data_IF_644545481744
#
_entry.id   IF_644545481744
#
_cell.length_a   1.000
_cell.length_b   1.000
_cell.length_c   1.000
_cell.angle_alpha   90.00
_cell.angle_beta   90.00
_cell.angle_gamma   90.00
#
_symmetry.space_group_name_H-M   'P 1'
#
loop_
_entity.id
_entity.type
_entity.pdbx_description
1 polymer ?
#
# COMPACT_ATOMS: atom_id res chain seq x y z
N UNK A 1 23.63 -5.66 -20.71
CA UNK A 1 23.95 -6.51 -19.30
C UNK A 1 22.92 -6.63 -18.20
N UNK A 2 22.89 -7.77 -17.63
CA UNK A 2 21.63 -8.17 -16.64
C UNK A 2 21.79 -7.38 -15.18
N UNK A 3 21.09 -6.77 -15.34
CA UNK A 3 20.81 -5.75 -13.93
C UNK A 3 20.64 -6.81 -12.78
N UNK A 4 21.47 -6.71 -11.28
CA UNK A 4 21.18 -7.23 -10.55
C UNK A 4 19.68 -7.03 -10.10
N UNK A 5 18.63 -8.16 -9.64
CA UNK A 5 17.53 -7.98 -9.23
C UNK A 5 17.38 -8.84 -7.68
N UNK A 6 16.66 -8.48 -6.56
CA UNK A 6 16.56 -9.39 -5.75
C UNK A 6 14.64 -9.49 -4.89
N UNK A 7 14.34 -10.38 -4.67
CA UNK A 7 12.86 -10.17 -4.35
C UNK A 7 12.98 -11.00 -2.52
N UNK A 8 12.10 -9.59 -1.65
CA UNK A 8 11.98 -10.02 -0.19
C UNK A 8 10.69 -10.46 -0.50
N UNK A 9 10.60 -11.27 0.84
CA UNK A 9 9.30 -11.65 1.21
C UNK A 9 9.03 -12.04 2.80
N UNK A 10 7.81 -12.03 3.22
CA UNK A 10 7.28 -12.38 4.52
C UNK A 10 7.97 -14.12 4.33
N UNK A 11 7.82 -14.05 5.60
CA UNK A 11 8.44 -15.58 6.00
C UNK A 11 7.28 -16.64 6.02
N UNK A 12 6.35 -16.65 6.12
CA UNK A 12 4.78 -17.22 5.76
C UNK A 12 3.68 -16.40 5.42
N UNK A 13 3.01 -17.16 4.73
CA UNK A 13 1.98 -16.21 4.65
C UNK A 13 0.68 -16.96 4.38
N UNK A 14 -0.46 -16.52 5.18
CA UNK A 14 -1.82 -17.42 5.26
C UNK A 14 -2.82 -16.72 4.73
N UNK A 15 -3.55 -17.51 3.78
CA UNK A 15 -4.24 -17.33 2.78
C UNK A 15 -5.58 -18.40 2.73
N UNK A 16 -6.98 -18.23 2.27
CA UNK A 16 -8.17 -19.21 1.85
C UNK A 16 -8.97 -19.21 3.13
N UNK A 17 -9.32 -20.57 3.75
CA UNK A 17 -10.35 -20.55 4.25
C UNK A 17 -10.31 -20.14 6.04
N UNK A 18 -11.03 -19.25 6.68
CA UNK A 18 -10.50 -18.67 8.47
C UNK A 18 -8.75 -18.84 8.49
N UNK A 19 -8.14 -17.65 7.83
CA UNK A 19 -6.60 -18.07 7.81
C UNK A 19 -6.11 -17.72 9.15
N UNK A 20 -7.04 -16.96 9.93
CA UNK A 20 -6.72 -16.27 11.36
C UNK A 20 -6.62 -17.06 12.49
N UNK A 21 -7.07 -18.33 12.48
CA UNK A 21 -7.26 -19.66 13.17
C UNK A 21 -5.58 -19.90 13.06
N UNK A 22 -4.67 -19.99 12.17
CA UNK A 22 -3.14 -20.10 11.84
C UNK A 22 -2.39 -19.25 12.32
N UNK A 23 -2.85 -17.96 12.87
CA UNK A 23 -2.09 -16.50 14.00
C UNK A 23 -1.72 -17.65 15.47
N UNK A 24 -2.94 -18.54 16.01
CA UNK A 24 -2.47 -19.01 17.22
C UNK A 24 -1.53 -20.17 16.82
N UNK A 25 -1.55 -20.85 15.74
CA UNK A 25 -0.45 -21.78 15.87
C UNK A 25 1.18 -20.99 15.62
N UNK A 26 1.52 -20.15 14.53
CA UNK A 26 2.25 -19.06 14.58
C UNK A 26 2.86 -18.51 15.71
N UNK A 27 2.00 -17.88 16.65
CA UNK A 27 2.45 -17.76 17.98
C UNK A 27 3.13 -18.22 18.78
N UNK A 28 2.55 -19.43 19.16
CA UNK A 28 2.97 -20.82 20.08
C UNK A 28 4.40 -21.42 19.37
N UNK A 29 4.35 -21.13 17.56
CA UNK A 29 5.97 -21.21 16.77
C UNK A 29 6.65 -20.16 17.81
N UNK A 30 6.41 -19.72 17.23
CA UNK A 30 7.91 -18.24 17.76
C UNK A 30 7.29 -18.18 19.19
N UNK A 31 6.97 -18.58 20.14
CA UNK A 31 7.20 -18.57 21.35
C UNK A 31 6.26 -17.20 22.41
N UNK A 32 5.58 -16.76 21.29
CA UNK A 32 5.49 -15.75 21.73
C UNK A 32 4.70 -15.98 23.24
N UNK A 33 4.55 -14.51 24.48
CA UNK A 33 3.86 -15.29 25.67
C UNK A 33 3.32 -13.89 25.70
N UNK A 34 4.12 -12.51 25.62
CA UNK A 34 3.49 -10.89 25.52
C UNK A 34 3.32 -10.47 24.18
N UNK A 35 2.20 -10.32 23.44
CA UNK A 35 1.73 -9.71 22.48
C UNK A 35 1.17 -8.73 22.91
N UNK A 36 2.20 -7.14 21.83
CA UNK A 36 0.77 -5.89 21.20
C UNK A 36 0.33 -5.96 20.22
N UNK A 37 -0.52 -5.96 20.38
CA UNK A 37 -1.92 -5.63 19.12
C UNK A 37 -1.84 -4.18 18.84
N UNK A 38 -1.63 -3.80 17.85
CA UNK A 38 -1.97 -2.50 17.42
C UNK A 38 -3.00 -2.64 16.18
N UNK A 39 -3.83 -1.70 16.84
CA UNK A 39 -5.44 -1.42 15.73
C UNK A 39 -5.45 0.24 15.30
N UNK A 40 -6.62 0.67 14.66
CA UNK A 40 -7.41 1.48 15.04
C UNK A 40 -8.21 1.60 16.31
N UNK A 41 -8.63 3.02 16.95
CA UNK A 41 -10.09 3.00 17.75
C UNK A 41 -11.24 2.64 17.08
N UNK A 42 -11.49 2.68 15.76
CA UNK A 42 -12.73 2.15 15.20
C UNK A 42 -12.92 1.00 14.84
N UNK A 43 -11.65 0.24 14.22
CA UNK A 43 -11.74 -1.17 14.41
C UNK A 43 -12.13 -1.88 15.60
N UNK A 44 -11.13 -1.25 16.75
CA UNK A 44 -11.37 -1.57 18.50
C UNK A 44 -12.70 -1.68 18.58
N UNK A 45 -13.66 -0.45 18.38
CA UNK A 45 -14.93 -0.25 18.70
C UNK A 45 -15.54 -1.26 17.73
N UNK A 46 -15.52 -1.16 16.59
CA UNK A 46 -16.76 -2.32 16.08
C UNK A 46 -16.08 -4.18 16.02
N UNK A 47 -15.19 -4.09 17.14
CA UNK A 47 -14.92 -5.67 16.88
C UNK A 47 -14.18 -6.80 16.36
N UNK A 48 -13.89 -5.59 15.08
CA UNK A 48 -13.16 -6.17 14.26
C UNK A 48 -11.68 -7.12 14.46
N UNK A 49 -11.33 -6.65 15.63
CA UNK A 49 -9.46 -7.21 16.33
C UNK A 49 -10.31 -8.49 17.21
N UNK A 50 -11.38 -8.85 17.75
CA UNK A 50 -11.75 -10.04 18.43
C UNK A 50 -11.35 -11.75 18.05
N UNK A 51 -11.24 -11.60 16.64
CA UNK A 51 -11.03 -12.83 16.13
C UNK A 51 -9.66 -13.02 16.48
N UNK A 52 -8.35 -12.09 16.32
CA UNK A 52 -7.26 -11.77 16.83
C UNK A 52 -7.04 -11.92 18.27
N UNK A 53 -7.66 -11.40 18.86
CA UNK A 53 -7.76 -11.47 20.31
C UNK A 53 -7.88 -12.72 20.56
N UNK A 54 -9.04 -13.50 20.32
CA UNK A 54 -9.01 -15.14 20.40
C UNK A 54 -8.04 -15.43 19.77
N UNK A 55 -7.24 -15.35 19.01
CA UNK A 55 -6.40 -16.46 18.25
C UNK A 55 -4.77 -16.31 19.27
N UNK A 56 -4.50 -15.05 19.74
CA UNK A 56 -3.98 -14.83 20.67
C UNK A 56 -4.14 -15.07 22.28
N UNK A 57 -5.31 -15.42 22.65
CA UNK A 57 -5.48 -15.98 23.80
C UNK A 57 -5.33 -17.41 23.83
N UNK A 58 -5.91 -18.07 22.65
CA UNK A 58 -5.50 -19.77 22.50
C UNK A 58 -4.50 -20.07 21.57
N UNK A 59 -3.41 -19.10 21.66
CA UNK A 59 -1.75 -19.28 21.94
C UNK A 59 -1.15 -19.37 23.10
N UNK A 60 -2.09 -18.88 24.47
CA UNK A 60 -1.37 -18.52 25.69
C UNK A 60 -0.87 -17.63 25.96
N UNK A 61 -1.11 -16.12 25.26
CA UNK A 61 -0.12 -15.47 24.90
C UNK A 61 -1.02 -13.97 25.64
N UNK A 62 0.04 -13.20 27.07
CA UNK A 62 -1.04 -11.93 27.32
C UNK A 62 -1.25 -10.93 26.17
N UNK A 63 -1.75 -10.35 26.32
CA UNK A 63 -2.48 -9.37 25.34
C UNK A 63 -2.07 -8.22 25.65
N UNK A 64 -1.89 -6.62 25.15
CA UNK A 64 -1.94 -5.46 25.41
C UNK A 64 -2.69 -5.07 24.12
N UNK A 65 -3.25 -4.14 24.00
CA UNK A 65 -3.48 -3.22 22.70
C UNK A 65 -3.58 -1.90 22.95
N UNK A 66 -3.10 -1.54 21.43
CA UNK A 66 -2.67 -0.48 21.16
C UNK A 66 -3.31 0.32 20.08
N UNK A 67 -4.69 1.14 20.33
CA UNK A 67 -5.41 1.44 19.47
C UNK A 67 -5.74 2.94 19.24
N UNK A 68 -4.80 3.76 19.69
CA UNK A 68 -4.88 4.93 19.83
C UNK A 68 -3.61 5.66 18.00
N UNK A 69 -3.46 4.11 17.19
CA UNK A 69 -2.99 5.35 15.82
C UNK A 69 -3.84 5.77 14.69
N UNK A 70 -3.02 6.88 14.47
CA UNK A 70 -4.38 8.03 13.54
C UNK A 70 -3.86 7.23 12.17
N UNK A 71 -4.80 7.66 11.48
CA UNK A 71 -4.79 7.61 10.30
C UNK A 71 -3.50 8.72 10.07
N UNK A 72 -2.44 8.06 8.94
CA UNK A 72 -1.45 9.21 8.17
C UNK A 72 -0.49 9.64 9.51
N UNK A 73 0.18 8.54 10.62
CA UNK A 73 0.60 9.55 11.78
C UNK A 73 2.18 9.90 11.45
N UNK A 74 2.28 10.70 12.35
CA UNK A 74 3.47 11.61 12.31
C UNK A 74 4.85 10.73 13.08
N UNK A 75 5.96 10.68 12.74
CA UNK A 75 6.99 10.25 13.38
C UNK A 75 6.84 10.23 14.79
N UNK A 76 6.55 11.35 15.22
CA UNK A 76 6.72 11.77 16.92
C UNK A 76 5.51 10.46 17.50
N UNK A 77 4.36 10.92 16.90
CA UNK A 77 2.94 10.01 17.49
C UNK A 77 3.37 8.91 16.96
N UNK A 78 4.21 7.61 16.14
CA UNK A 78 4.91 6.40 15.81
C UNK A 78 5.53 6.45 16.93
N UNK A 79 6.59 7.32 17.27
CA UNK A 79 7.53 7.20 18.66
C UNK A 79 6.91 6.97 20.04
N UNK A 80 5.99 7.14 20.39
CA UNK A 80 4.58 7.45 21.29
C UNK A 80 4.15 5.67 21.80
N UNK A 81 3.73 5.49 20.43
CA UNK A 81 3.23 4.02 20.37
C UNK A 81 5.16 2.86 20.59
N UNK A 82 5.88 3.51 19.81
CA UNK A 82 7.22 2.67 19.99
C UNK A 82 7.39 2.46 21.89
N UNK A 83 7.19 3.64 22.51
CA UNK A 83 7.74 3.59 23.90
C UNK A 83 6.63 3.26 24.51
N UNK A 84 5.23 2.94 24.31
CA UNK A 84 4.34 2.15 24.78
C UNK A 84 5.21 0.44 24.59
N UNK A 85 5.31 -0.27 23.25
CA UNK A 85 6.22 -1.37 23.21
C UNK A 85 7.24 -1.55 24.33
N UNK A 86 8.28 -0.58 24.39
CA UNK A 86 9.57 -0.79 25.10
C UNK A 86 8.91 -1.09 26.47
N UNK A 87 7.80 -0.53 27.41
CA UNK A 87 7.29 -0.81 28.33
C UNK A 87 6.39 -1.85 28.65
N UNK A 88 6.20 -2.73 27.75
CA UNK A 88 5.57 -4.28 28.39
C UNK A 88 6.91 -5.24 27.72
N UNK A 89 7.57 -5.79 27.49
CA UNK A 89 8.73 -6.32 27.59
C UNK A 89 8.31 -7.65 26.06
N UNK A 90 7.60 -7.04 25.23
CA UNK A 90 6.52 -7.53 24.28
C UNK A 90 7.70 -8.69 23.62
N UNK A 91 7.27 -10.32 22.96
CA UNK A 91 7.99 -10.80 22.79
C UNK A 91 7.29 -10.80 20.64
N UNK A 92 6.03 -10.35 20.88
CA UNK A 92 5.60 -10.43 19.29
C UNK A 92 4.84 -9.63 19.26
N UNK A 93 4.43 -8.83 17.57
CA UNK A 93 3.48 -7.33 17.81
C UNK A 93 2.38 -8.13 16.53
N UNK A 94 0.93 -8.11 16.57
CA UNK A 94 0.60 -8.25 15.90
C UNK A 94 -0.17 -6.83 15.35
N UNK A 95 -0.16 -7.07 14.09
CA UNK A 95 -0.96 -5.34 13.80
C UNK A 95 -2.51 -5.88 12.65
N UNK A 96 -3.49 -5.65 13.14
CA UNK A 96 -4.85 -5.58 12.64
C UNK A 96 -5.65 -3.97 12.24
N UNK A 97 -5.17 -3.89 11.02
CA UNK A 97 -5.16 -2.66 10.44
C UNK A 97 -5.14 -2.11 8.70
N UNK A 98 -5.13 -0.94 8.37
CA UNK A 98 -4.73 -0.55 7.16
C UNK A 98 -2.92 -0.34 7.22
N UNK A 99 -2.42 0.27 6.47
CA UNK A 99 -1.53 0.80 6.04
C UNK A 99 -0.56 1.46 7.39
N UNK A 100 -1.61 2.59 7.51
CA UNK A 100 -0.95 3.12 9.03
C UNK A 100 -0.40 2.42 10.30
N UNK A 101 -1.48 1.45 10.48
CA UNK A 101 -0.93 0.23 12.08
C UNK A 101 -0.07 -0.22 11.42
N UNK A 102 -0.12 -1.01 9.84
CA UNK A 102 0.60 -1.74 9.77
C UNK A 102 2.81 -0.88 9.81
N UNK A 103 2.31 -0.26 9.07
CA UNK A 103 3.67 1.07 9.35
C UNK A 103 3.95 1.22 10.64
N UNK A 104 3.12 1.72 11.57
CA UNK A 104 3.44 1.81 12.97
C UNK A 104 4.16 0.75 13.96
N UNK A 105 3.63 -0.49 13.44
CA UNK A 105 4.10 -1.49 13.84
C UNK A 105 5.27 -2.39 13.55
N UNK A 106 5.67 -2.05 12.09
CA UNK A 106 7.03 -2.22 11.67
C UNK A 106 7.78 -1.59 12.12
N UNK A 107 7.87 -0.15 12.39
CA UNK A 107 8.28 0.84 13.32
C UNK A 107 8.83 0.26 14.38
N UNK A 108 7.82 -0.58 15.38
CA UNK A 108 7.97 -0.86 16.51
C UNK A 108 8.34 -1.79 16.60
N UNK A 109 8.65 -2.78 15.84
CA UNK A 109 9.32 -4.09 15.68
C UNK A 109 10.49 -3.93 15.52
N UNK A 110 11.43 -2.69 14.64
CA UNK A 110 12.39 -2.51 14.47
C UNK A 110 12.96 -1.54 15.89
N UNK A 111 12.40 -0.69 16.53
CA UNK A 111 12.87 0.17 17.68
C UNK A 111 12.15 -0.30 18.44
N UNK A 112 12.10 -1.66 19.05
CA UNK A 112 11.89 -2.02 20.41
C UNK A 112 12.77 -1.63 21.43
N UNK A 113 14.18 -1.37 21.47
CA UNK A 113 15.02 -1.29 21.92
C UNK A 113 15.52 0.25 22.37
N UNK A 114 15.97 0.46 23.03
CA UNK A 114 16.64 2.18 23.03
C UNK A 114 17.70 2.45 22.00
N UNK A 115 17.89 1.43 21.10
CA UNK A 115 19.45 1.52 20.41
C UNK A 115 19.03 2.82 19.12
N UNK A 116 18.11 3.30 18.90
CA UNK A 116 16.99 4.35 18.10
C UNK A 116 15.90 4.23 18.09
N UNK A 117 15.52 5.65 17.83
CA UNK A 117 14.55 6.22 17.72
C UNK A 117 13.66 6.02 16.22
N UNK A 118 12.36 6.59 16.19
CA UNK A 118 11.87 6.60 14.99
C UNK A 118 12.63 7.64 14.02
N UNK A 119 13.23 9.04 14.91
CA UNK A 119 13.74 9.90 14.16
C UNK A 119 14.91 9.90 13.42
N UNK A 120 15.32 8.78 14.74
CA UNK A 120 17.02 8.76 13.72
C UNK A 120 16.80 7.66 12.76
N UNK A 121 15.81 6.66 12.89
CA UNK A 121 15.50 6.04 11.29
C UNK A 121 15.12 6.81 10.04
N UNK A 122 14.48 8.24 10.46
CA UNK A 122 13.82 9.64 9.48
C UNK A 122 15.56 9.50 9.22
N UNK A 123 16.78 10.35 9.45
CA UNK A 123 17.81 9.98 9.00
C UNK A 123 18.82 9.27 8.35
N UNK A 124 18.58 7.93 8.50
CA UNK A 124 19.14 6.75 8.53
C UNK A 124 18.40 5.73 9.04
N UNK A 125 18.18 5.38 7.85
CA UNK A 125 17.09 3.59 8.12
C UNK A 125 18.08 2.40 8.27
N UNK A 126 19.24 2.83 7.59
CA UNK A 126 20.37 1.43 7.53
C UNK A 126 20.35 1.13 9.15
N UNK A 127 20.13 2.01 10.03
CA UNK A 127 20.36 1.26 11.26
C UNK A 127 19.61 0.30 11.73
N UNK A 128 17.94 0.23 10.88
CA UNK A 128 17.08 -0.79 11.39
C UNK A 128 17.49 -2.19 11.68
N UNK A 129 16.82 -2.82 12.60
CA UNK A 129 17.22 -4.19 12.83
C UNK A 129 16.21 -4.95 13.24
N UNK A 130 15.86 -6.12 12.75
CA UNK A 130 14.42 -6.64 13.50
C UNK A 130 14.81 -7.26 15.02
N UNK A 131 13.89 -6.40 15.55
CA UNK A 131 14.18 -6.73 17.46
C UNK A 131 12.65 -7.58 17.89
N UNK A 132 11.53 -7.89 17.10
CA UNK A 132 10.51 -8.41 17.35
C UNK A 132 9.80 -9.25 16.12
N UNK A 133 9.08 -10.73 16.50
CA UNK A 133 8.18 -10.71 15.54
C UNK A 133 7.35 -10.11 14.88
N UNK A 134 6.92 -9.84 13.78
CA UNK A 134 6.00 -9.11 13.30
C UNK A 134 4.52 -9.94 12.67
N UNK A 135 3.61 -9.67 13.02
CA UNK A 135 2.11 -10.38 12.60
C UNK A 135 1.21 -8.97 11.92
N UNK A 136 0.69 -9.28 10.35
CA UNK A 136 -0.01 -8.55 9.72
C UNK A 136 -0.98 -9.13 9.15
N UNK A 137 -2.19 -8.16 9.79
CA UNK A 137 -3.54 -8.71 9.17
C UNK A 137 -4.09 -7.17 8.65
N UNK A 138 -4.26 -7.22 7.14
CA UNK A 138 -4.87 -5.99 6.88
C UNK A 138 -6.40 -6.28 6.55
N UNK A 139 -6.82 -4.93 7.09
CA UNK A 139 -8.20 -5.05 6.73
C UNK A 139 -8.57 -3.80 5.72
N UNK A 140 -7.81 -3.41 5.31
CA UNK A 140 -7.43 -3.06 3.69
C UNK A 140 -7.39 -3.93 2.40
N UNK A 141 -7.10 -3.53 1.32
CA UNK A 141 -6.73 -4.28 0.13
C UNK A 141 -6.42 -3.13 -0.84
N UNK A 142 -5.34 -2.38 -0.62
CA UNK A 142 -5.07 -1.69 -1.16
C UNK A 142 -2.98 -1.06 -1.04
N UNK A 143 -2.50 -0.52 0.10
CA UNK A 143 -1.45 -0.36 0.13
C UNK A 143 -0.24 -1.45 0.16
N UNK A 144 -1.11 -2.64 0.40
CA UNK A 144 0.34 -3.82 0.46
C UNK A 144 1.31 -3.56 1.51
N UNK A 145 1.09 -2.86 2.49
CA UNK A 145 2.06 -2.55 3.44
C UNK A 145 2.34 -3.85 4.59
N UNK A 146 1.31 -5.35 4.54
CA UNK A 146 1.71 -5.97 5.06
C UNK A 146 3.26 -6.76 4.11
N UNK A 147 3.82 -6.93 3.04
CA UNK A 147 4.58 -7.24 2.13
C UNK A 147 5.87 -6.24 1.95
N UNK A 148 5.97 -5.02 2.10
CA UNK A 148 6.76 -3.87 1.61
C UNK A 148 7.34 -3.62 2.71
N UNK A 149 8.95 -3.68 2.94
CA UNK A 149 9.88 -2.81 3.65
C UNK A 149 9.71 -1.17 4.00
N UNK A 150 8.97 -0.81 3.16
CA UNK A 150 8.44 0.35 3.81
C UNK A 150 7.33 0.90 5.12
N UNK A 151 7.54 1.60 5.98
CA UNK A 151 7.13 2.66 6.75
C UNK A 151 7.02 4.21 6.61
N UNK A 152 5.51 4.64 6.34
CA UNK A 152 5.45 5.78 5.76
C UNK A 152 5.11 6.68 6.99
N UNK A 153 5.69 7.73 7.37
CA UNK A 153 5.18 8.71 8.38
C UNK A 153 5.17 10.53 7.73
N UNK A 154 4.53 10.98 8.48
CA UNK A 154 4.26 12.29 8.11
C UNK A 154 5.43 13.29 8.78
N UNK A 155 6.09 14.23 8.19
CA UNK A 155 7.38 14.87 9.01
C UNK A 155 6.50 16.31 8.75
N UNK A 156 5.69 16.86 9.77
CA UNK A 156 5.17 18.58 9.78
C UNK A 156 5.91 19.00 9.56
N UNK A 157 7.23 19.42 10.05
CA UNK A 157 8.08 19.88 9.70
C UNK A 157 8.73 20.35 8.33
N UNK A 158 8.85 19.25 7.33
CA UNK A 158 8.63 19.36 6.15
C UNK A 158 7.58 19.78 5.15
N UNK A 159 6.54 19.36 5.53
CA UNK A 159 5.25 19.44 4.82
C UNK A 159 5.02 17.82 4.30
N UNK A 160 5.83 17.30 4.50
CA UNK A 160 5.97 16.02 3.69
C UNK A 160 5.88 14.51 4.16
N UNK A 161 5.29 13.81 3.37
CA UNK A 161 5.73 12.15 3.93
C UNK A 161 6.49 11.21 3.48
N UNK A 162 7.12 10.64 4.56
CA UNK A 162 8.79 10.41 4.09
C UNK A 162 7.98 8.56 4.66
N UNK A 163 8.99 7.83 3.41
CA UNK A 163 9.02 6.55 3.76
C UNK A 163 10.48 5.92 4.50
N UNK A 164 10.60 5.51 5.09
CA UNK A 164 11.47 4.40 5.74
C UNK A 164 11.67 3.47 5.31
N UNK A 165 12.70 2.83 4.35
CA UNK A 165 12.85 1.87 4.04
C UNK A 165 14.41 0.44 4.35
N UNK A 166 13.88 -0.30 4.69
CA UNK A 166 14.44 -1.34 5.10
C UNK A 166 13.89 -2.69 5.44
N UNK A 167 14.93 -3.86 4.88
CA UNK A 167 14.37 -4.94 4.46
C UNK A 167 14.21 -5.33 5.94
N UNK A 168 14.60 -4.92 6.98
CA UNK A 168 14.16 -5.53 8.49
C UNK A 168 12.87 -5.24 8.85
N UNK A 169 11.90 -4.57 8.27
CA UNK A 169 10.74 -3.72 8.30
C UNK A 169 9.41 -5.13 7.49
N UNK A 170 10.28 -5.75 6.66
CA UNK A 170 9.17 -6.75 5.92
C UNK A 170 8.74 -7.88 7.38
N UNK A 171 7.57 -7.77 7.16
CA UNK A 171 6.38 -8.96 8.33
C UNK A 171 7.33 -10.09 7.94
N UNK A 172 7.42 -10.92 9.34
CA UNK A 172 7.71 -12.28 9.57
C UNK A 172 5.98 -12.88 9.24
N UNK A 173 5.13 -12.56 8.95
CA UNK A 173 3.95 -13.45 9.52
C UNK A 173 2.87 -12.36 8.31
N UNK A 174 2.00 -12.70 7.38
CA UNK A 174 1.06 -12.30 7.29
C UNK A 174 -0.34 -12.87 7.11
N UNK A 175 -1.80 -12.43 7.41
CA UNK A 175 -2.51 -13.58 7.84
C UNK A 175 -3.65 -12.35 6.61
N UNK A 176 -4.04 -12.90 5.10
CA UNK A 176 -4.80 -12.57 4.24
C UNK A 176 -6.02 -13.45 4.14
N UNK A 177 -6.94 -12.68 5.68
CA UNK A 177 -8.80 -12.91 5.50
C UNK A 177 -9.54 -11.71 5.43
N UNK A 178 -10.39 -12.37 4.25
CA UNK A 178 -10.98 -11.15 3.26
C UNK A 178 -12.59 -11.15 4.74
N UNK A 179 -12.56 -11.75 5.62
CA UNK A 179 -13.57 -11.27 6.60
C UNK A 179 -13.23 -9.60 7.14
N UNK A 180 -11.99 -9.47 6.64
CA UNK A 180 -11.54 -8.33 7.77
C UNK A 180 -12.12 -7.24 6.87
N UNK A 181 -11.84 -7.27 5.24
CA UNK A 181 -12.94 -6.55 4.43
C UNK A 181 -13.97 -6.54 4.16
N UNK A 182 -14.57 -7.00 4.56
CA UNK A 182 -16.17 -7.89 3.80
C UNK A 182 -17.06 -6.36 4.17
N UNK A 183 -16.74 -5.57 5.13
CA UNK A 183 -17.53 -4.69 5.73
C UNK A 183 -17.34 -3.33 5.33
N UNK A 184 -16.18 -3.46 4.79
CA UNK A 184 -15.12 -2.11 4.27
C UNK A 184 -16.26 -0.92 3.97
N UNK A 185 -16.61 0.07 4.32
CA UNK A 185 -17.14 0.63 3.91
C UNK A 185 -16.35 1.08 2.54
N UNK A 186 -17.83 1.27 1.26
CA UNK A 186 -17.54 1.74 -0.11
C UNK A 186 -16.63 2.51 -0.81
N UNK A 187 -16.22 3.76 -0.12
CA UNK A 187 -15.26 4.53 -0.55
C UNK A 187 -14.13 4.11 -0.64
N UNK A 188 -13.83 3.66 0.78
CA UNK A 188 -12.77 3.33 1.13
C UNK A 188 -12.07 1.92 0.36
N UNK A 189 -13.05 1.12 0.33
CA UNK A 189 -12.61 0.23 -0.66
C UNK A 189 -12.28 0.49 -2.09
N UNK A 190 -13.08 1.30 -2.91
CA UNK A 190 -12.52 1.73 -3.86
C UNK A 190 -11.57 2.60 -4.06
N UNK A 191 -11.12 3.03 -2.82
CA UNK A 191 -9.65 4.47 -3.34
C UNK A 191 -8.23 3.36 -2.81
N UNK A 192 -8.30 2.37 -1.69
CA UNK A 192 -7.51 1.90 -1.57
C UNK A 192 -7.37 0.40 -2.79
N UNK A 193 -8.49 0.00 -3.17
CA UNK A 193 -8.28 -1.13 -4.05
C UNK A 193 -7.59 -0.31 -5.26
N UNK A 194 -7.97 1.32 -5.76
CA UNK A 194 -7.77 1.56 -7.12
C UNK A 194 -5.87 1.97 -6.77
N UNK A 195 -5.43 2.47 -4.85
CA UNK A 195 -4.15 2.27 -4.84
C UNK A 195 -3.44 1.08 -5.14
N UNK A 196 -4.19 0.00 -4.92
CA UNK A 196 -3.61 -1.43 -4.96
C UNK A 196 -3.11 -1.40 -6.83
N UNK A 197 -4.03 -0.82 -7.58
CA UNK A 197 -4.16 -0.64 -9.26
C UNK A 197 -2.96 -0.12 -9.91
N UNK A 198 -2.78 0.83 -8.69
CA UNK A 198 -1.46 1.93 -9.41
C UNK A 198 -0.44 1.64 -8.88
N UNK A 199 -0.53 0.29 -7.70
CA UNK A 199 1.59 -0.06 -7.29
C UNK A 199 1.11 -1.13 -8.49
N UNK A 200 0.37 -2.05 -8.69
CA UNK A 200 0.49 -3.13 -10.19
C UNK A 200 0.81 -2.67 -11.28
N UNK A 201 0.20 -1.48 -11.73
CA UNK A 201 0.72 -1.04 -13.05
C UNK A 201 1.87 -0.53 -13.15
N UNK A 202 2.00 0.18 -12.40
CA UNK A 202 3.27 1.25 -12.30
C UNK A 202 4.28 0.24 -11.91
N UNK A 203 4.60 -0.93 -11.00
CA UNK A 203 5.41 -1.59 -10.35
C UNK A 203 5.92 -2.50 -12.16
N UNK A 204 4.85 -3.13 -12.41
CA UNK A 204 4.83 -3.65 -14.57
C UNK A 204 5.64 -2.88 -14.93
N UNK A 205 5.32 -0.88 -15.06
CA UNK A 205 5.92 -0.62 -16.14
C UNK A 205 7.16 1.05 -15.84
N UNK A 206 7.30 0.30 -14.39
CA UNK A 206 8.55 0.86 -14.00
C UNK A 206 9.89 -0.01 -14.84
N UNK A 207 11.28 1.23 -14.89
CA UNK A 207 12.41 1.42 -15.44
C UNK A 207 12.93 -0.13 -14.47
N UNK A 208 13.02 -0.08 -13.40
CA UNK A 208 13.40 -1.48 -12.29
C UNK A 208 12.67 -2.44 -12.38
N UNK A 209 11.58 -2.31 -13.18
CA UNK A 209 10.52 -3.84 -13.37
C UNK A 209 11.63 -4.99 -14.13
N UNK A 210 11.55 -5.94 -13.58
CA UNK A 210 12.40 -6.99 -13.92
C UNK A 210 11.50 -8.71 -13.40
N UNK A 211 11.78 -9.89 -13.89
CA UNK A 211 10.93 -11.06 -13.52
C UNK A 211 10.61 -11.43 -12.65
N UNK A 212 11.08 -10.95 -11.38
CA UNK A 212 10.48 -10.80 -10.63
C UNK A 212 9.21 -10.40 -10.14
N UNK A 213 9.34 -9.22 -9.96
CA UNK A 213 8.67 -7.71 -9.76
C UNK A 213 7.03 -8.09 -10.96
N UNK A 214 7.37 -8.38 -12.25
CA UNK A 214 6.42 -9.16 -13.40
C UNK A 214 6.02 -9.83 -12.77
N UNK A 215 5.76 -11.07 -12.30
CA UNK A 215 5.31 -11.83 -12.03
C UNK A 215 3.88 -11.46 -11.36
N UNK A 216 4.19 -10.85 -9.94
CA UNK A 216 3.56 -10.44 -8.79
C UNK A 216 2.60 -8.97 -9.59
N UNK A 217 3.17 -8.27 -10.27
CA UNK A 217 2.51 -7.13 -11.00
C UNK A 217 1.67 -7.00 -11.75
N UNK A 218 1.76 -8.26 -12.27
CA UNK A 218 1.20 -8.85 -13.70
C UNK A 218 -0.45 -9.20 -13.12
N UNK A 219 -0.16 -10.76 -12.21
CA UNK A 219 -1.02 -11.25 -11.49
C UNK A 219 -1.81 -10.10 -10.57
N UNK A 220 -1.56 -9.17 -10.05
CA UNK A 220 -2.28 -8.21 -9.30
C UNK A 220 -2.79 -7.52 -10.19
N UNK A 221 -2.44 -6.73 -11.35
CA UNK A 221 -3.13 -6.05 -11.99
C UNK A 221 -4.56 -7.10 -12.80
N UNK A 222 -4.18 -8.13 -13.09
CA UNK A 222 -5.45 -9.23 -13.67
C UNK A 222 -6.46 -9.38 -12.29
N UNK A 223 -6.38 -9.68 -11.43
CA UNK A 223 -6.58 -9.79 -9.90
C UNK A 223 -7.98 -8.74 -9.74
N UNK A 224 -7.11 -7.32 -9.83
CA UNK A 224 -7.97 -6.04 -9.30
C UNK A 224 -9.19 -5.96 -10.73
N UNK A 225 -8.42 -5.93 -11.82
CA UNK A 225 -9.37 -5.34 -12.93
C UNK A 225 -10.53 -6.38 -13.23
N UNK A 226 -10.64 -7.68 -12.91
CA UNK A 226 -11.96 -8.21 -12.61
C UNK A 226 -12.54 -8.83 -11.54
N UNK A 227 -11.87 -7.56 -10.59
CA UNK A 227 -12.69 -8.10 -8.81
C UNK A 227 -13.01 -7.34 -8.45
N UNK A 228 -12.62 -5.53 -9.05
CA UNK A 228 -12.71 -4.35 -7.52
C UNK A 228 -14.44 -3.98 -7.94
N UNK A 229 -14.20 -3.96 -9.15
CA UNK A 229 -16.20 -3.42 -8.91
C UNK A 229 -17.03 -4.37 -8.07
N UNK A 230 -16.84 -5.61 -8.71
CA UNK A 230 -17.74 -6.85 -7.40
C UNK A 230 -17.40 -6.52 -5.88
N UNK A 231 -16.10 -6.73 -5.58
CA UNK A 231 -15.60 -6.27 -4.12
C UNK A 231 -16.12 -5.04 -3.69
N UNK A 232 -16.22 -3.99 -3.76
CA UNK A 232 -16.95 -2.39 -3.93
C UNK A 232 -18.10 -2.53 -3.49
N UNK A 233 -19.11 -3.39 -4.68
CA UNK A 233 -20.59 -2.91 -4.75
C UNK A 233 -21.18 -3.99 -4.30
N UNK A 234 -20.46 -5.24 -3.83
CA UNK A 234 -21.40 -6.43 -3.12
C UNK A 234 -21.08 -6.82 -1.71
N UNK A 235 -21.22 -6.58 -0.61
CA UNK A 235 -20.95 -7.19 0.44
C UNK A 235 -20.52 -8.76 0.56
N UNK A 236 -21.13 -9.40 -0.12
CA UNK A 236 -21.16 -10.79 -0.09
C UNK A 236 -20.37 -11.35 -1.49
N UNK A 237 -19.78 -10.45 -2.27
CA UNK A 237 -18.63 -11.06 -3.01
C UNK A 237 -17.44 -11.59 -2.64
N UNK A 238 -17.27 -12.58 -1.37
CA UNK A 238 -15.95 -13.20 -0.69
C UNK A 238 -15.14 -13.45 -1.19
N UNK A 239 -15.25 -13.69 -2.29
CA UNK A 239 -14.61 -14.47 -3.97
C UNK A 239 -13.73 -12.98 -4.32
N UNK A 240 -14.36 -12.40 -4.84
CA UNK A 240 -13.86 -10.94 -5.00
C UNK A 240 -12.78 -10.06 -3.87
N UNK A 241 -13.30 -10.08 -2.90
CA UNK A 241 -13.19 -9.73 -1.85
C UNK A 241 -11.48 -10.29 -1.72
N UNK A 242 -11.43 -11.75 -1.61
CA UNK A 242 -10.06 -12.48 -1.59
C UNK A 242 -9.40 -12.27 -2.12
N UNK A 243 -10.01 -12.08 -3.83
CA UNK A 243 -8.91 -11.61 -4.96
C UNK A 243 -8.40 -10.09 -4.69
N UNK A 244 -9.44 -9.48 -3.96
CA UNK A 244 -8.26 -7.69 -4.01
C UNK A 244 -7.65 -8.28 -2.91
N UNK A 245 -7.66 -8.39 -1.92
CA UNK A 245 -6.49 -8.92 -0.93
C UNK A 245 -5.97 -9.24 -1.21
N UNK A 246 -5.44 -10.44 -1.83
CA UNK A 246 -4.29 -11.30 -2.31
C UNK A 246 -4.00 -10.28 -3.37
N UNK A 247 -4.36 -9.55 -4.27
CA UNK A 247 -3.75 -8.60 -5.46
C UNK A 247 -2.95 -7.58 -4.77
N UNK A 248 -3.93 -6.67 -3.38
CA UNK A 248 -2.46 -5.71 -2.82
C UNK A 248 -2.02 -6.59 -2.02
N UNK A 249 -1.23 -7.20 -1.60
CA UNK A 249 -0.35 -8.28 -1.15
C UNK A 249 0.46 -8.34 -2.64
N UNK A 250 0.09 -8.73 -3.53
CA UNK A 250 0.95 -9.45 -4.80
C UNK A 250 1.53 -7.67 -5.67
N UNK A 251 0.86 -6.84 -5.05
CA UNK A 251 1.46 -5.39 -5.70
C UNK A 251 2.57 -4.77 -4.41
N UNK A 252 2.09 -4.74 -3.36
CA UNK A 252 3.45 -4.87 -2.09
C UNK A 252 4.54 -5.41 -2.45
N UNK A 253 4.67 -6.85 -2.85
CA UNK A 253 5.55 -7.40 -3.10
C UNK A 253 6.38 -6.74 -4.73
N UNK A 254 5.84 -6.74 -5.59
CA UNK A 254 5.62 -5.66 -6.74
C UNK A 254 7.29 -4.94 -6.35
N UNK A 255 6.27 -3.89 -5.27
CA UNK A 255 6.62 -2.64 -5.03
C UNK A 255 8.31 -2.68 -4.07
N UNK A 256 8.09 -3.61 -3.86
CA UNK A 256 9.40 -4.16 -3.29
C UNK A 256 10.52 -4.61 -4.12
N UNK A 257 10.44 -4.94 -5.09
CA UNK A 257 11.07 -5.57 -6.04
C UNK A 257 11.55 -4.74 -7.64
N UNK A 258 10.51 -4.08 -7.41
CA UNK A 258 11.13 -2.30 -8.66
C UNK A 258 10.65 -1.43 -8.17
N UNK A 259 9.26 -0.96 -7.25
CA UNK A 259 8.95 0.38 -7.13
C UNK A 259 7.86 1.01 -8.33
N UNK A 260 7.20 2.12 -7.25
CA UNK A 260 6.34 2.69 -8.14
C UNK A 260 6.81 4.12 -9.28
N UNK A 261 6.39 4.99 -9.49
CA UNK A 261 6.81 5.68 -10.70
C UNK A 261 5.89 7.43 -10.88
N UNK A 262 5.04 7.59 -11.62
CA UNK A 262 5.41 8.96 -11.41
C UNK A 262 3.44 9.06 -10.82
N UNK A 263 2.50 8.58 -10.74
CA UNK A 263 1.54 8.37 -10.45
C UNK A 263 1.72 8.67 -8.50
N UNK A 264 1.99 8.41 -8.47
CA UNK A 264 2.65 8.19 -7.01
C UNK A 264 3.66 9.20 -6.49
N UNK A 265 4.52 9.71 -7.47
CA UNK A 265 5.23 10.90 -7.57
C UNK A 265 4.50 11.93 -7.03
N UNK A 266 3.70 12.32 -8.21
CA UNK A 266 2.89 13.32 -8.54
C UNK A 266 1.62 13.37 -7.00
N UNK A 267 1.09 12.22 -6.67
CA UNK A 267 0.18 11.92 -5.60
C UNK A 267 0.30 13.01 -4.43
N UNK A 268 2.07 12.96 -4.27
CA UNK A 268 2.38 13.43 -2.35
C UNK A 268 2.64 14.54 -2.32
N UNK A 269 2.06 15.64 -3.24
CA UNK A 269 2.16 16.91 -2.60
C UNK A 269 0.60 17.35 -2.88
N UNK A 270 -0.02 15.84 -3.08
CA UNK A 270 -1.71 16.52 -2.91
C UNK A 270 -2.14 16.11 -1.51
N UNK A 271 -1.76 14.92 -1.37
CA UNK A 271 -1.98 14.46 0.27
C UNK A 271 -1.16 15.08 1.12
N UNK A 272 0.39 15.77 0.98
CA UNK A 272 0.74 16.29 2.12
C UNK A 272 0.32 17.61 1.95
N UNK A 273 0.25 18.94 0.74
CA UNK A 273 -0.23 19.95 1.06
C UNK A 273 -2.02 20.31 0.99
N UNK A 274 -3.06 19.43 0.56
CA UNK A 274 -4.40 19.61 0.30
C UNK A 274 -5.02 18.42 1.16
N UNK A 275 -4.67 17.59 2.05
CA UNK A 275 -5.23 16.37 2.98
C UNK A 275 -6.17 15.37 1.84
N UNK A 276 -5.37 15.54 0.77
CA UNK A 276 -6.28 14.43 -0.35
C UNK A 276 -6.02 12.98 0.39
N UNK A 277 -6.85 12.11 0.56
CA UNK A 277 -6.29 10.64 1.04
C UNK A 277 -5.38 10.34 -0.38
N UNK A 278 -4.85 9.27 -0.16
CA UNK A 278 -3.70 8.69 -0.92
C UNK A 278 -4.17 8.13 -2.34
N UNK A 279 -5.55 7.06 -1.69
CA UNK A 279 -5.51 6.10 -3.09
C UNK A 279 -6.98 7.25 -4.04
N UNK A 280 -7.07 8.14 -3.23
CA UNK A 280 -7.79 9.36 -3.95
C UNK A 280 -7.08 10.33 -4.81
N UNK A 281 -5.52 10.47 -3.77
CA UNK A 281 -4.77 11.70 -4.75
C UNK A 281 -4.17 10.60 -6.58
N UNK A 282 -4.11 9.19 -6.00
CA UNK A 282 -3.25 8.84 -6.83
C UNK A 282 -4.65 8.39 -8.50
N UNK A 283 -5.69 7.98 -7.56
CA UNK A 283 -7.09 8.17 -8.80
C UNK A 283 -7.16 8.56 -9.52
N UNK A 284 -6.97 10.01 -9.61
CA UNK A 284 -7.34 11.24 -9.61
C UNK A 284 -6.44 11.89 -10.78
N UNK A 285 -4.67 10.95 -10.74
CA UNK A 285 -3.60 11.00 -11.23
C UNK A 285 -3.10 9.74 -12.24
N UNK A 286 -4.38 9.02 -11.75
CA UNK A 286 -4.26 7.52 -12.95
C UNK A 286 -4.11 7.74 -13.95
N UNK A 287 -5.27 8.23 -14.63
CA UNK A 287 -5.40 8.35 -16.27
C UNK A 287 -4.72 9.11 -16.65
N UNK A 288 -4.14 10.47 -16.25
CA UNK A 288 -3.84 11.73 -17.19
C UNK A 288 -1.81 11.51 -16.93
N UNK A 289 -1.20 10.37 -15.86
CA UNK A 289 -0.31 9.98 -15.96
C UNK A 289 -0.09 8.53 -17.20
N UNK A 290 -1.07 7.38 -16.93
CA UNK A 290 -1.17 6.75 -18.10
C UNK A 290 -1.28 6.86 -19.24
N UNK A 291 -2.03 8.11 -19.91
CA UNK A 291 -2.06 8.54 -20.83
C UNK A 291 -0.82 9.42 -21.15
N UNK A 292 0.27 10.01 -20.27
CA UNK A 292 1.29 10.47 -20.66
C UNK A 292 2.11 9.59 -20.75
N UNK A 293 2.66 8.28 -20.22
CA UNK A 293 3.54 7.33 -20.21
C UNK A 293 3.11 6.53 -21.47
N UNK A 294 1.99 6.36 -22.45
CA UNK A 294 1.35 4.96 -22.90
C UNK A 294 2.27 5.57 -24.13
N UNK A 295 2.94 6.20 -24.52
CA UNK A 295 3.85 5.90 -25.69
C UNK A 295 5.39 5.13 -25.23
N UNK A 296 5.90 4.90 -24.22
CA UNK A 296 6.68 4.36 -23.80
C UNK A 296 6.36 2.86 -23.08
N UNK A 297 5.28 2.77 -22.60
CA UNK A 297 4.44 1.55 -22.21
C UNK A 297 3.95 0.91 -22.81
N UNK A 298 3.68 1.18 -24.25
CA UNK A 298 2.59 0.40 -24.88
C UNK A 298 2.77 -1.07 -24.85
N UNK A 299 3.61 -1.28 -25.40
CA UNK A 299 4.29 -2.78 -25.23
C UNK A 299 3.86 -3.55 -24.11
N UNK A 300 4.03 -3.11 -22.77
CA UNK A 300 3.86 -3.71 -21.47
C UNK A 300 2.31 -3.64 -21.18
N UNK A 301 1.81 -2.67 -22.01
CA UNK A 301 0.41 -2.44 -21.51
C UNK A 301 -0.23 -3.50 -22.44
N UNK A 302 0.11 -3.82 -23.88
CA UNK A 302 -0.35 -4.97 -24.51
C UNK A 302 -0.13 -6.21 -23.89
N UNK A 303 0.77 -6.61 -23.03
CA UNK A 303 1.13 -7.77 -22.61
C UNK A 303 -0.18 -8.03 -21.48
N UNK A 304 -0.19 -7.06 -20.87
CA UNK A 304 -1.28 -6.74 -19.50
C UNK A 304 -2.85 -6.79 -20.33
N UNK A 305 -3.15 -5.91 -21.56
CA UNK A 305 -4.16 -7.05 -22.46
C UNK A 305 -4.36 -7.94 -22.11
N UNK A 306 -3.37 -8.55 -22.85
CA UNK A 306 -3.74 -10.10 -22.99
C UNK A 306 -3.54 -11.21 -22.34
N UNK A 307 -2.89 -10.72 -20.40
CA UNK A 307 -3.31 -11.50 -19.58
C UNK A 307 -4.47 -11.44 -18.76
N UNK A 308 -4.84 -9.92 -18.46
CA UNK A 308 -6.20 -9.53 -17.89
C UNK A 308 -7.75 -9.02 -18.53
N UNK A 309 -7.47 -8.58 -19.77
CA UNK A 309 -8.73 -8.11 -20.42
C UNK A 309 -9.37 -9.17 -21.38
N UNK A 310 -8.53 -9.78 -22.18
CA UNK A 310 -8.58 -10.79 -23.23
C UNK A 310 -9.74 -10.53 -24.31
N UNK A 311 -10.10 -9.55 -24.77
CA UNK A 311 -10.66 -8.73 -25.32
C UNK A 311 -10.58 -9.18 -27.08
N UNK A 312 -11.04 -8.41 -28.13
CA UNK A 312 -10.86 -8.86 -29.41
C UNK A 312 -9.62 -7.59 -29.79
N UNK A 313 -8.97 -6.49 -29.37
CA UNK A 313 -8.00 -6.04 -29.66
C UNK A 313 -6.63 -6.84 -30.11
N UNK A 314 -6.53 -6.16 -31.36
CA UNK A 314 -5.45 -6.82 -32.11
C UNK A 314 -3.78 -6.64 -32.40
N UNK A 315 -3.90 -4.80 -31.98
CA UNK A 315 -2.46 -4.34 -32.38
C UNK A 315 -2.52 -3.87 -30.95
N UNK A 316 -1.22 -3.71 -30.42
CA UNK A 316 -0.18 -3.08 -29.54
C UNK A 316 -1.15 -2.00 -29.21
N UNK A 317 -1.10 -0.86 -29.92
CA UNK A 317 -2.13 0.26 -30.12
C UNK A 317 -3.03 -0.27 -29.59
N UNK A 318 -4.13 -0.59 -30.25
CA UNK A 318 -5.45 -0.96 -29.85
C UNK A 318 -5.42 -2.04 -28.16
N UNK A 319 -4.59 -2.69 -27.82
CA UNK A 319 -4.68 -2.92 -26.47
C UNK A 319 -3.68 -2.49 -25.56
N UNK A 320 -2.91 -1.58 -25.73
CA UNK A 320 -2.92 -0.59 -24.75
C UNK A 320 -3.56 0.36 -24.68
N UNK A 321 -4.82 0.94 -25.58
CA UNK A 321 -5.60 2.08 -25.35
C UNK A 321 -6.44 1.25 -24.42
N UNK A 322 -7.44 -0.10 -24.70
CA UNK A 322 -8.10 -0.66 -24.42
C UNK A 322 -7.61 -0.98 -22.81
N UNK A 323 -6.29 -0.90 -22.02
CA UNK A 323 -5.92 -0.91 -20.93
C UNK A 323 -6.19 0.19 -20.04
N UNK A 324 -5.96 0.81 -20.66
CA UNK A 324 -6.13 2.38 -20.05
C UNK A 324 -7.81 3.05 -20.04
N UNK A 325 -8.20 2.65 -20.78
CA UNK A 325 -9.51 2.37 -20.67
C UNK A 325 -10.50 2.13 -20.07
N UNK A 326 -9.96 0.51 -20.01
CA UNK A 326 -10.62 0.20 -18.47
C UNK A 326 -10.22 0.22 -17.16
N UNK A 327 -9.15 0.84 -16.78
CA UNK A 327 -8.47 2.08 -16.22
C UNK A 327 -9.85 2.66 -15.37
N UNK A 328 -10.03 3.67 -16.58
CA UNK A 328 -10.71 4.93 -16.42
C UNK A 328 -12.35 4.36 -16.10
N UNK A 329 -12.80 3.17 -17.25
CA UNK A 329 -14.05 2.99 -16.81
C UNK A 329 -14.44 3.00 -15.45
N UNK A 330 -13.28 1.80 -14.13
CA UNK A 330 -13.20 1.31 -13.18
C UNK A 330 -13.00 2.53 -11.90
N UNK A 331 -12.42 3.40 -12.26
CA UNK A 331 -12.31 5.14 -11.52
C UNK A 331 -13.77 5.26 -11.70
N UNK A 332 -14.30 5.60 -13.00
CA UNK A 332 -15.97 6.06 -12.95
C UNK A 332 -16.74 5.44 -12.61
N UNK A 333 -16.56 4.32 -12.52
CA UNK A 333 -17.39 2.96 -11.73
C UNK A 333 -17.59 3.12 -10.59
N UNK A 334 -16.65 3.47 -9.58
CA UNK A 334 -16.22 3.29 -8.83
C UNK A 334 -16.41 5.24 -7.81
N UNK A 335 -17.29 5.47 -8.57
CA UNK A 335 -17.54 7.45 -8.06
C UNK A 335 -16.54 7.67 -7.05
N UNK A 336 -15.03 7.46 -7.61
CA UNK A 336 -14.05 8.55 -7.46
C UNK A 336 -13.72 9.89 -8.27
N UNK A 337 -13.68 10.90 -7.10
CA UNK A 337 -13.68 12.25 -7.77
C UNK A 337 -12.66 11.91 -8.92
N UNK A 338 -12.91 12.65 -10.29
CA UNK A 338 -11.60 12.71 -11.32
C UNK A 338 -11.07 14.42 -10.87
N UNK A 339 -11.62 15.40 -10.64
CA UNK A 339 -11.17 16.56 -10.42
C UNK A 339 -10.97 17.02 -8.85
N UNK A 340 -10.29 18.27 -8.64
CA UNK A 340 -9.34 18.60 -6.81
C UNK A 340 -10.61 19.55 -6.83
N UNK A 341 -11.36 20.04 -7.23
CA UNK A 341 -12.74 21.05 -7.37
C UNK A 341 -13.91 20.05 -6.56
N UNK A 342 -13.89 18.95 -7.12
CA UNK A 342 -15.33 17.96 -6.73
C UNK A 342 -14.63 17.59 -5.06
N UNK A 343 -13.50 18.05 -4.87
CA UNK A 343 -12.52 17.46 -3.47
C UNK A 343 -13.31 18.69 -2.51
N UNK A 344 -13.82 20.25 -3.02
CA UNK A 344 -13.18 21.41 -2.41
C UNK A 344 -12.07 21.91 -2.45
N UNK A 345 -11.33 21.03 -3.40
CA UNK A 345 -9.86 21.73 -3.30
C UNK A 345 -9.69 22.89 -4.22
N UNK A 346 -9.46 23.93 -3.45
CA UNK A 346 -9.52 25.17 -4.54
C UNK A 346 -8.51 26.21 -4.78
N UNK A 347 -8.50 27.08 -5.65
CA UNK A 347 -7.14 28.04 -6.18
C UNK A 347 -5.77 26.79 -5.46
N UNK A 348 -5.74 26.04 -6.54
CA UNK A 348 -4.68 25.40 -6.34
C UNK A 348 -3.25 26.00 -7.58
N UNK A 349 -2.15 26.31 -7.17
CA UNK A 349 -1.18 26.80 -7.51
C UNK A 349 0.19 25.85 -8.52
N UNK A 350 -0.79 25.62 -9.79
CA UNK A 350 0.11 24.18 -10.59
C UNK A 350 1.17 24.59 -10.72
N UNK A 351 2.17 25.83 -10.63
CA UNK A 351 3.39 25.76 -10.76
C UNK A 351 4.06 25.42 -9.08
N UNK A 352 3.45 25.70 -8.44
CA UNK A 352 3.99 25.17 -6.75
C UNK A 352 3.66 23.48 -6.81
N UNK A 353 2.49 23.24 -7.27
CA UNK A 353 2.32 21.45 -7.06
C UNK A 353 2.81 20.89 -8.20
N UNK A 354 3.41 21.52 -9.28
CA UNK A 354 4.30 20.71 -9.98
C UNK A 354 5.89 20.68 -9.75
N UNK A 355 6.66 21.45 -8.95
CA UNK A 355 7.79 21.75 -8.38
C UNK A 355 7.74 21.08 -7.29
N UNK A 356 6.91 20.59 -6.77
CA UNK A 356 6.31 19.71 -4.94
C UNK A 356 6.95 18.04 -5.55
N UNK A 357 5.76 18.08 -6.83
CA UNK A 357 5.72 16.56 -7.21
C UNK A 357 6.98 16.18 -8.08
N UNK A 358 8.30 17.02 -8.74
CA UNK A 358 9.33 17.01 -8.86
C UNK A 358 10.38 16.73 -8.27
N UNK A 359 9.80 17.10 -6.62
CA UNK A 359 11.20 16.76 -6.09
C UNK A 359 11.13 15.40 -5.74
N UNK A 360 9.84 14.52 -5.70
CA UNK A 360 9.84 13.34 -5.52
C UNK A 360 10.65 12.25 -6.38
N UNK A 361 12.23 12.60 -7.15
CA UNK A 361 13.03 11.99 -7.60
C UNK A 361 13.13 10.22 -7.78
N UNK A 362 13.08 9.89 -6.27
CA UNK A 362 13.27 8.42 -6.10
C UNK A 362 12.42 7.40 -6.43
N UNK A 363 11.34 8.27 -7.21
CA UNK A 363 9.93 7.73 -7.91
C UNK A 363 9.68 8.51 -9.15
N UNK A 364 10.43 9.15 -9.65
CA UNK A 364 10.13 9.90 -10.81
C UNK A 364 11.42 9.22 -11.57
N UNK A 365 12.92 8.53 -11.39
CA UNK A 365 13.32 8.23 -12.05
C UNK A 365 13.41 6.66 -12.15
N UNK A 366 12.02 5.94 -11.82
CA UNK A 366 11.62 4.29 -12.20
C UNK A 366 10.59 5.02 -13.18
N UNK A 367 9.92 6.09 -13.47
CA UNK A 367 9.30 6.14 -14.91
C UNK A 367 9.38 5.73 -16.24
N UNK A 368 8.73 5.24 -17.23
CA UNK A 368 9.85 4.66 -18.12
C UNK A 368 9.80 6.37 -19.21
N UNK A 369 9.16 7.26 -19.49
CA UNK A 369 9.06 8.22 -19.70
C UNK A 369 9.56 9.49 -19.02
N UNK A 370 10.37 9.82 -19.34
CA UNK A 370 11.19 10.93 -18.08
C UNK A 370 10.07 12.18 -18.30
N UNK A 371 9.82 12.01 -17.25
CA UNK A 371 8.89 13.76 -16.49
C UNK A 371 9.70 14.85 -16.13
N UNK A 372 9.01 16.20 -17.29
CA UNK A 372 9.92 17.28 -16.66
C UNK A 372 9.04 18.08 -16.13
N UNK A 373 9.24 19.26 -15.54
CA UNK A 373 8.47 20.15 -15.01
C UNK A 373 7.15 20.68 -15.69
N UNK A 374 7.58 20.93 -17.45
CA UNK A 374 6.14 21.22 -17.65
C UNK A 374 5.18 20.31 -18.18
N UNK A 375 5.42 18.75 -18.43
CA UNK A 375 4.78 17.39 -18.13
C UNK A 375 4.04 17.39 -17.08
N UNK A 376 4.72 18.09 -15.72
CA UNK A 376 3.89 17.77 -14.36
C UNK A 376 2.58 18.89 -14.20
N UNK A 377 3.39 20.12 -14.96
CA UNK A 377 2.10 21.06 -15.21
C UNK A 377 1.17 20.35 -15.77
N UNK A 378 1.28 20.44 -17.34
CA UNK A 378 0.30 19.33 -18.00
C UNK A 378 -0.47 18.56 -17.62
N UNK A 379 0.03 17.86 -16.68
CA UNK A 379 -0.44 16.71 -15.96
C UNK A 379 -1.76 16.95 -15.10
N UNK A 380 -1.30 17.87 -14.10
CA UNK A 380 -2.06 18.60 -13.17
C UNK A 380 -3.21 18.91 -13.30
N UNK A 381 -2.65 20.08 -14.45
CA UNK A 381 -3.97 20.57 -15.05
C UNK A 381 -5.10 20.03 -15.67
N UNK A 382 -5.12 19.16 -15.88
CA UNK A 382 -6.22 17.93 -16.34
C UNK A 382 -7.07 17.33 -15.07
N UNK A 383 -6.82 17.97 -13.89
CA UNK A 383 -7.44 17.29 -12.59
C UNK A 383 -7.90 18.40 -11.56
N UNK A 384 -7.63 19.83 -12.18
CA UNK A 384 -8.21 21.14 -11.92
C UNK A 384 -9.65 20.98 -11.92
#
# INVERSE_FOLDING_TARGET
>A
MLSKYSLRLPKVVYGGESPTDELAVALRREGARSVVVFTDAALHRLGLVSPVLEAVESAGATCQIVDDIPAEPTYSQVQSVVDQVRGVSADAIVAVGGGSVMDAAKLAGVCATDAYTVHDLLADPSRAAKQLTTFMVPTTAGTGAEATPNAIVAVPEDELKVGIVNDAMIADYVVLDARMIKNLPRPIAASTGIDALCHAIECYTSTKANPFSDVFALEAFDLIINNIEAACDDPEAMDAKRAMQIASFYAGIAITASGTTAVHALSYPLGGKYHVAHGVSNAILLSPVMHFNEPAIRERLAVAYDRAIRGDATTVEEKSAAVIERMDAIVSHLDIPKKLDELGVTGVDVDQLAAAGMTVQRLLVNNMREVTLEDAKVIYAQVL
#
